data_IF_042542707790
#
_entry.id   IF_042542707790
#
_cell.length_a   1.000
_cell.length_b   1.000
_cell.length_c   1.000
_cell.angle_alpha   90.00
_cell.angle_beta   90.00
_cell.angle_gamma   90.00
#
_symmetry.space_group_name_H-M   'P 1'
#
loop_
_entity.id
_entity.type
_entity.pdbx_description
1 polymer ?
#
# COMPACT_ATOMS: atom_id res chain seq x y z
N UNK A 1 -16.15 7.43 -94.30
CA UNK A 1 -16.29 6.39 -93.12
C UNK A 1 -16.36 7.49 -91.58
N UNK A 2 -17.68 7.19 -91.08
CA UNK A 2 -17.49 7.78 -89.95
C UNK A 2 -19.37 8.28 -90.46
N UNK A 3 -20.35 8.40 -89.37
CA UNK A 3 -20.42 8.72 -88.26
C UNK A 3 -21.37 7.96 -87.04
N UNK A 4 -20.99 8.63 -85.63
CA UNK A 4 -22.25 8.76 -84.88
C UNK A 4 -23.18 8.17 -84.01
N UNK A 5 -23.19 8.15 -82.53
CA UNK A 5 -23.93 7.97 -82.17
C UNK A 5 -24.97 6.99 -81.43
N UNK A 6 -24.68 6.78 -80.05
CA UNK A 6 -25.63 7.05 -78.77
C UNK A 6 -27.66 5.93 -79.02
N UNK A 7 -27.35 5.43 -77.95
CA UNK A 7 -28.78 4.60 -77.24
C UNK A 7 -28.27 4.33 -75.99
N UNK A 8 -29.01 4.09 -74.63
CA UNK A 8 -30.16 4.64 -73.56
C UNK A 8 -30.03 4.92 -72.15
N UNK A 9 -30.69 6.34 -72.03
CA UNK A 9 -32.03 6.48 -71.53
C UNK A 9 -31.57 5.82 -69.95
N UNK A 10 -32.07 6.84 -68.61
CA UNK A 10 -31.92 6.61 -67.35
C UNK A 10 -32.15 8.42 -66.79
N UNK A 11 -33.25 8.52 -66.73
CA UNK A 11 -34.03 10.44 -66.10
C UNK A 11 -34.10 9.86 -64.74
N UNK A 12 -33.93 11.21 -64.11
CA UNK A 12 -33.95 12.20 -63.08
C UNK A 12 -35.30 11.31 -62.04
N UNK A 13 -35.46 11.82 -60.60
CA UNK A 13 -35.77 12.50 -60.12
C UNK A 13 -35.44 12.85 -58.72
N UNK A 14 -35.41 13.98 -57.84
CA UNK A 14 -35.14 14.71 -56.83
C UNK A 14 -36.35 14.55 -55.77
N UNK A 15 -36.52 14.30 -54.62
CA UNK A 15 -37.12 14.90 -54.15
C UNK A 15 -36.43 15.41 -52.44
N UNK A 16 -36.75 16.59 -52.11
CA UNK A 16 -36.25 16.97 -50.73
C UNK A 16 -37.38 16.74 -49.77
N UNK A 17 -37.49 16.20 -48.63
CA UNK A 17 -38.57 16.32 -47.06
C UNK A 17 -37.50 17.40 -46.37
N UNK A 18 -37.85 18.85 -45.94
CA UNK A 18 -37.38 19.40 -44.50
C UNK A 18 -38.31 18.77 -43.95
N UNK A 19 -37.87 18.46 -42.70
CA UNK A 19 -38.90 18.03 -41.14
C UNK A 19 -37.69 18.31 -40.24
N UNK A 20 -38.27 19.59 -39.31
CA UNK A 20 -37.81 19.90 -38.35
C UNK A 20 -39.08 20.45 -37.04
N UNK A 21 -38.49 19.28 -35.89
CA UNK A 21 -39.52 18.69 -35.11
C UNK A 21 -38.25 18.95 -33.73
N UNK A 22 -38.17 19.64 -32.92
CA UNK A 22 -37.74 20.50 -31.76
C UNK A 22 -38.40 18.53 -31.17
N UNK A 23 -37.82 18.99 -30.06
CA UNK A 23 -37.80 18.71 -28.44
C UNK A 23 -36.86 18.23 -27.53
N UNK A 24 -36.02 18.80 -26.29
CA UNK A 24 -35.12 18.51 -25.87
C UNK A 24 -35.12 17.42 -25.26
N UNK A 25 -33.69 16.66 -25.88
CA UNK A 25 -33.03 15.59 -25.27
C UNK A 25 -32.33 15.75 -23.78
N UNK A 26 -33.29 15.08 -23.41
CA UNK A 26 -33.28 14.97 -21.76
C UNK A 26 -31.99 14.25 -21.56
N UNK A 27 -30.55 14.11 -21.31
CA UNK A 27 -29.84 13.81 -20.82
C UNK A 27 -29.74 12.50 -19.88
N UNK A 28 -30.70 11.62 -19.89
CA UNK A 28 -30.50 10.42 -18.65
C UNK A 28 -29.14 10.18 -18.25
N UNK A 29 -28.67 10.56 -17.63
CA UNK A 29 -27.80 10.38 -16.63
C UNK A 29 -28.07 8.96 -16.13
N UNK A 30 -27.74 7.65 -16.91
CA UNK A 30 -28.00 6.81 -16.33
C UNK A 30 -26.64 6.24 -15.59
N UNK A 31 -27.07 7.21 -14.02
CA UNK A 31 -26.76 6.27 -12.87
C UNK A 31 -26.48 4.99 -12.91
N UNK A 32 -26.16 4.39 -13.62
CA UNK A 32 -25.79 2.70 -13.13
C UNK A 32 -24.62 2.40 -12.59
N UNK A 33 -25.14 2.67 -11.18
CA UNK A 33 -24.76 1.93 -10.05
C UNK A 33 -23.54 1.10 -9.99
N UNK A 34 -22.30 0.78 -10.38
CA UNK A 34 -21.48 -0.27 -10.43
C UNK A 34 -21.79 -0.97 -9.45
N UNK A 35 -22.47 -2.45 -9.45
CA UNK A 35 -22.38 -3.20 -8.58
C UNK A 35 -21.26 -3.01 -7.60
N UNK A 36 -21.35 -3.00 -6.70
CA UNK A 36 -20.67 -2.69 -5.29
C UNK A 36 -19.24 -3.99 -5.42
N UNK A 37 -18.15 -3.71 -6.47
CA UNK A 37 -17.18 -4.58 -6.32
C UNK A 37 -16.59 -4.32 -4.50
N UNK A 38 -17.25 -5.79 -4.01
CA UNK A 38 -16.89 -5.67 -2.17
C UNK A 38 -15.34 -6.01 -2.45
N UNK A 39 -14.66 -5.23 -1.35
CA UNK A 39 -13.69 -5.28 -1.29
C UNK A 39 -13.13 -6.89 -0.44
N UNK A 40 -12.81 -7.47 -0.99
CA UNK A 40 -11.69 -8.66 -0.57
C UNK A 40 -12.39 -9.23 0.72
N UNK A 41 -13.59 -10.66 0.91
CA UNK A 41 -14.13 -11.11 1.84
C UNK A 41 -13.10 -12.19 2.17
N UNK A 42 -12.33 -12.13 3.18
CA UNK A 42 -11.75 -13.20 3.87
C UNK A 42 -13.04 -13.92 4.55
N UNK A 43 -13.23 -15.05 3.33
CA UNK A 43 -14.78 -15.93 3.73
C UNK A 43 -14.14 -16.61 5.12
N UNK A 44 -14.57 -15.93 6.02
CA UNK A 44 -14.96 -16.33 7.90
C UNK A 44 -14.30 -15.49 8.54
N UNK A 45 -14.11 -14.26 8.38
CA UNK A 45 -13.37 -13.20 9.30
C UNK A 45 -14.30 -12.46 9.42
N UNK A 46 -14.16 -11.28 10.77
CA UNK A 46 -14.99 -10.50 10.86
C UNK A 46 -15.81 -9.58 10.03
N UNK A 47 -16.87 -8.93 9.70
CA UNK A 47 -16.89 -7.94 8.66
C UNK A 47 -16.22 -6.82 8.52
N UNK A 48 -15.76 -6.36 7.59
CA UNK A 48 -15.11 -5.04 7.08
C UNK A 48 -15.95 -4.06 7.66
N UNK A 49 -15.41 -2.95 8.46
CA UNK A 49 -16.00 -1.77 7.83
C UNK A 49 -16.65 -1.23 6.65
N UNK A 50 -17.04 -0.50 5.97
CA UNK A 50 -17.63 -0.09 4.90
C UNK A 50 -16.70 1.59 4.52
N UNK A 51 -16.32 1.64 3.52
CA UNK A 51 -16.07 3.03 2.84
C UNK A 51 -16.69 4.14 3.65
N UNK A 52 -15.66 4.87 3.94
CA UNK A 52 -16.89 6.13 4.05
C UNK A 52 -17.10 7.06 2.47
N UNK A 53 -17.93 7.95 2.45
CA UNK A 53 -18.18 8.61 1.45
C UNK A 53 -17.05 9.48 0.17
N UNK A 54 -16.20 9.63 0.79
CA UNK A 54 -15.03 10.42 0.64
C UNK A 54 -13.98 9.31 0.34
N UNK A 55 -13.69 8.04 0.90
CA UNK A 55 -13.48 6.58 0.85
C UNK A 55 -14.15 6.13 -0.89
N UNK A 56 -15.15 6.11 -0.57
CA UNK A 56 -15.71 5.60 -2.13
C UNK A 56 -15.50 6.42 -3.36
N UNK A 57 -16.00 7.87 -3.21
CA UNK A 57 -15.49 8.91 -4.05
C UNK A 57 -14.17 8.45 -4.78
N UNK A 58 -12.90 8.47 -3.68
CA UNK A 58 -11.58 8.49 -4.06
C UNK A 58 -11.13 6.88 -4.94
N UNK A 59 -12.44 5.51 -4.43
CA UNK A 59 -11.95 4.52 -4.77
C UNK A 59 -12.84 4.32 -6.20
N UNK A 60 -13.53 5.45 -6.64
CA UNK A 60 -14.25 5.81 -8.33
C UNK A 60 -13.17 6.69 -9.04
N UNK A 61 -12.79 7.62 -8.52
CA UNK A 61 -11.61 8.80 -9.25
C UNK A 61 -10.73 8.33 -9.22
N UNK A 62 -9.75 7.29 -8.30
CA UNK A 62 -8.69 7.45 -8.28
C UNK A 62 -8.05 6.85 -9.70
N UNK A 63 -8.65 5.48 -10.18
CA UNK A 63 -7.96 4.58 -11.48
C UNK A 63 -8.43 5.95 -12.84
N UNK A 64 -9.30 6.94 -12.89
CA UNK A 64 -9.27 7.74 -14.15
C UNK A 64 -8.11 8.88 -14.20
N UNK A 65 -7.78 9.23 -12.59
CA UNK A 65 -6.57 10.38 -12.22
C UNK A 65 -5.41 9.74 -12.72
N UNK A 66 -4.94 8.15 -11.69
CA UNK A 66 -3.78 7.71 -12.08
C UNK A 66 -3.59 7.37 -13.62
N UNK A 67 -4.45 6.79 -14.54
CA UNK A 67 -4.36 6.91 -16.10
C UNK A 67 -4.39 7.82 -16.23
N UNK A 68 -4.81 9.04 -15.95
CA UNK A 68 -4.30 10.77 -16.65
C UNK A 68 -3.08 10.96 -16.32
N UNK A 69 -2.24 10.71 -15.52
CA UNK A 69 -1.28 10.63 -15.16
C UNK A 69 0.05 10.17 -14.70
N UNK A 70 0.15 9.28 -15.69
CA UNK A 70 1.40 7.89 -15.42
C UNK A 70 2.80 8.42 -14.87
N UNK A 71 2.80 8.37 -14.06
CA UNK A 71 4.69 8.28 -13.52
C UNK A 71 4.17 9.11 -12.02
N UNK A 72 3.37 9.65 -12.02
CA UNK A 72 2.63 10.40 -10.42
C UNK A 72 2.58 9.46 -9.56
N UNK A 73 2.89 9.88 -8.11
CA UNK A 73 3.02 9.18 -6.83
C UNK A 73 1.39 9.49 -6.64
N UNK A 74 1.09 8.57 -6.43
CA UNK A 74 0.08 7.92 -5.43
C UNK A 74 -0.80 8.63 -4.88
N UNK A 75 0.41 9.61 -3.46
CA UNK A 75 0.00 10.11 -2.57
C UNK A 75 -0.47 11.97 -3.26
N UNK A 76 0.27 12.08 -4.05
CA UNK A 76 -0.24 13.23 -4.76
C UNK A 76 -1.38 13.04 -5.50
N UNK A 77 -1.73 12.18 -6.33
CA UNK A 77 -3.13 11.83 -6.91
C UNK A 77 -3.98 11.73 -5.87
N UNK A 78 -4.36 11.01 -4.81
CA UNK A 78 -4.77 11.17 -3.53
C UNK A 78 -5.21 12.44 -2.49
N UNK A 79 -3.91 13.17 -2.79
CA UNK A 79 -3.81 14.58 -2.14
C UNK A 79 -5.14 15.64 -2.89
N UNK A 80 -4.37 15.74 -4.67
CA UNK A 80 -5.30 16.56 -5.95
C UNK A 80 -6.98 15.59 -5.45
N UNK A 81 -7.18 14.09 -5.51
CA UNK A 81 -8.67 14.19 -4.89
C UNK A 81 -8.84 14.70 -3.94
N UNK A 82 -8.52 14.78 -2.86
CA UNK A 82 -8.72 15.80 -1.09
C UNK A 82 -8.82 16.99 -1.59
N UNK A 83 -8.34 17.64 -2.26
CA UNK A 83 -8.68 18.78 -2.75
C UNK A 83 -9.97 19.39 -3.51
N UNK A 84 -10.12 18.04 -4.34
CA UNK A 84 -11.33 18.22 -5.52
C UNK A 84 -12.67 18.27 -4.68
N UNK A 85 -12.77 16.80 -3.22
CA UNK A 85 -13.72 16.75 -2.41
C UNK A 85 -13.81 17.76 -1.66
N UNK A 86 -12.95 18.66 -1.47
CA UNK A 86 -13.74 19.89 -0.81
C UNK A 86 -14.41 20.98 -1.40
N UNK A 87 -14.16 20.79 -2.35
CA UNK A 87 -14.53 21.71 -3.70
C UNK A 87 -15.91 21.74 -3.93
N UNK A 88 -16.09 20.37 -4.14
CA UNK A 88 -17.47 19.61 -5.03
C UNK A 88 -18.47 20.29 -4.27
N UNK A 89 -19.61 20.35 -4.21
CA UNK A 89 -20.99 20.80 -3.98
C UNK A 89 -22.12 20.35 -3.36
N UNK A 90 -22.45 20.28 -2.06
CA UNK A 90 -23.17 19.54 -1.15
C UNK A 90 -23.98 18.48 -1.89
N UNK A 91 -24.62 18.84 -2.96
CA UNK A 91 -25.83 17.83 -4.21
C UNK A 91 -24.88 16.64 -4.13
N UNK A 92 -23.68 17.24 -5.12
CA UNK A 92 -22.51 16.12 -5.38
C UNK A 92 -21.81 15.19 -4.42
N UNK A 93 -21.74 15.50 -3.19
CA UNK A 93 -21.52 14.87 -1.98
C UNK A 93 -22.56 13.65 -1.90
N UNK A 94 -23.64 14.03 -2.09
CA UNK A 94 -24.84 13.67 -1.53
C UNK A 94 -24.92 12.38 -1.51
N UNK A 95 -24.52 11.56 -2.85
CA UNK A 95 -24.97 9.96 -3.34
C UNK A 95 -24.33 9.41 -2.72
N UNK A 96 -22.76 10.05 -2.46
CA UNK A 96 -21.55 9.10 -1.58
C UNK A 96 -21.93 9.41 0.20
N UNK A 97 -22.61 10.49 0.58
CA UNK A 97 -22.82 10.09 2.12
C UNK A 97 -24.25 8.77 1.96
N UNK A 98 -25.09 9.48 0.83
CA UNK A 98 -26.55 8.42 1.35
C UNK A 98 -25.65 6.71 1.10
N UNK A 99 -25.02 6.42 -0.11
CA UNK A 99 -24.64 5.06 -0.09
C UNK A 99 -23.57 4.78 1.34
N UNK A 100 -22.72 5.94 1.71
CA UNK A 100 -22.00 5.11 2.93
C UNK A 100 -22.52 5.32 3.99
N UNK A 101 -23.78 5.92 4.30
CA UNK A 101 -24.88 5.52 5.42
C UNK A 101 -25.46 3.87 5.51
N UNK A 102 -25.77 3.99 4.09
CA UNK A 102 -26.67 2.87 4.13
C UNK A 102 -25.30 2.11 3.77
N UNK A 103 -24.48 1.75 3.55
CA UNK A 103 -22.88 0.51 3.94
C UNK A 103 -22.74 0.57 5.48
N UNK A 104 -22.96 1.61 6.36
CA UNK A 104 -22.85 1.63 7.58
C UNK A 104 -23.90 0.79 8.49
N UNK A 105 -25.20 0.84 8.10
CA UNK A 105 -26.48 -0.03 8.27
C UNK A 105 -26.37 -1.22 8.15
N UNK A 106 -26.18 -1.82 6.93
CA UNK A 106 -25.44 -2.97 6.49
C UNK A 106 -24.14 -3.67 7.38
N UNK A 107 -23.66 -3.05 7.67
CA UNK A 107 -22.37 -3.22 8.38
C UNK A 107 -22.59 -3.60 9.98
N UNK A 108 -24.02 -2.50 10.46
CA UNK A 108 -24.03 -2.62 11.81
C UNK A 108 -24.96 -4.29 11.99
N UNK A 109 -25.72 -4.23 11.04
CA UNK A 109 -26.63 -5.55 10.86
C UNK A 109 -25.69 -7.13 10.80
N UNK A 110 -24.12 -6.75 10.29
CA UNK A 110 -23.37 -7.64 9.70
C UNK A 110 -22.72 -8.20 10.87
N UNK A 111 -22.31 -6.90 11.45
CA UNK A 111 -21.26 -7.10 13.28
C UNK A 111 -22.21 -7.71 14.16
N UNK A 112 -23.47 -7.61 14.57
CA UNK A 112 -24.64 -8.28 15.12
C UNK A 112 -24.49 -9.94 14.86
N UNK A 113 -24.73 -9.82 13.45
CA UNK A 113 -25.06 -11.02 13.15
C UNK A 113 -23.73 -11.99 13.54
N UNK A 114 -22.67 -11.64 13.07
CA UNK A 114 -20.98 -12.15 13.27
C UNK A 114 -20.75 -12.18 14.54
N UNK A 115 -20.85 -11.14 15.52
CA UNK A 115 -20.92 -11.41 17.25
C UNK A 115 -22.30 -12.35 17.85
N UNK A 116 -22.94 -12.61 17.35
CA UNK A 116 -24.27 -13.95 17.75
C UNK A 116 -23.75 -14.98 17.44
N UNK A 117 -23.09 -15.34 16.27
CA UNK A 117 -22.35 -16.50 15.99
C UNK A 117 -20.65 -16.85 16.43
N UNK A 118 -20.42 -16.43 17.08
CA UNK A 118 -19.28 -16.63 18.30
C UNK A 118 -19.31 -17.56 19.10
N UNK A 119 -18.49 -18.31 19.41
CA UNK A 119 -18.55 -19.00 20.85
C UNK A 119 -17.68 -18.25 21.71
N UNK A 120 -17.78 -18.02 23.14
CA UNK A 120 -17.07 -17.86 24.09
C UNK A 120 -15.25 -17.73 23.90
N UNK A 121 -14.86 -18.90 22.99
CA UNK A 121 -13.85 -19.29 22.84
C UNK A 121 -13.08 -18.49 21.97
N UNK A 122 -13.73 -18.53 20.83
CA UNK A 122 -13.67 -17.35 19.69
C UNK A 122 -13.02 -16.21 19.84
N UNK A 123 -14.43 -15.81 20.79
CA UNK A 123 -14.54 -14.09 21.04
C UNK A 123 -13.08 -13.75 22.24
N UNK A 124 -13.30 -15.03 22.97
CA UNK A 124 -10.94 -14.79 23.30
C UNK A 124 -10.41 -14.92 22.78
N UNK A 125 -9.79 -15.62 21.59
CA UNK A 125 -8.96 -15.72 20.63
C UNK A 125 -8.87 -14.77 19.69
N UNK A 126 -9.93 -14.15 19.40
CA UNK A 126 -9.95 -13.09 18.70
C UNK A 126 -9.23 -11.44 19.67
N UNK A 127 -10.06 -11.39 21.17
CA UNK A 127 -9.86 -10.38 21.38
C UNK A 127 -7.92 -10.52 22.18
N UNK A 128 -7.61 -11.78 22.23
CA UNK A 128 -6.03 -11.78 21.86
C UNK A 128 -5.41 -11.63 20.82
N UNK A 129 -5.83 -11.84 19.68
CA UNK A 129 -4.98 -11.66 18.49
C UNK A 129 -5.16 -10.39 18.24
N UNK A 130 -6.47 -9.24 18.76
CA UNK A 130 -6.45 -8.18 18.87
C UNK A 130 -5.42 -7.30 19.60
N UNK A 131 -5.03 -8.20 20.70
CA UNK A 131 -4.14 -7.49 21.53
C UNK A 131 -2.72 -7.10 21.08
N UNK A 132 -2.33 -8.87 20.82
CA UNK A 132 -1.09 -9.27 20.19
C UNK A 132 -0.69 -8.21 19.05
N UNK A 133 -1.77 -8.01 18.36
CA UNK A 133 -1.65 -6.83 16.75
C UNK A 133 -1.43 -5.00 17.19
N UNK A 134 -2.45 -4.63 18.31
CA UNK A 134 -1.62 -3.57 18.80
C UNK A 134 -0.64 -3.33 19.77
N UNK A 135 -0.36 -4.23 20.31
CA UNK A 135 1.44 -4.37 20.82
C UNK A 135 2.29 -4.60 19.82
N UNK A 136 2.26 -5.21 18.96
CA UNK A 136 2.94 -5.32 17.81
C UNK A 136 3.38 -3.94 17.09
N UNK A 137 2.08 -3.09 17.06
CA UNK A 137 1.77 -2.07 15.92
C UNK A 137 2.59 -0.83 16.88
N UNK A 138 2.34 -0.71 18.54
CA UNK A 138 2.91 -0.15 19.20
C UNK A 138 4.22 -0.14 19.55
N UNK A 139 5.36 -1.29 19.86
CA UNK A 139 6.78 -1.48 19.26
C UNK A 139 7.23 -1.78 18.35
N UNK A 140 7.14 -1.15 17.39
CA UNK A 140 7.03 -0.75 15.94
C UNK A 140 7.30 0.98 16.00
N UNK A 141 6.04 1.33 16.49
CA UNK A 141 6.05 2.70 16.30
C UNK A 141 6.96 3.15 17.43
N UNK A 142 7.51 2.80 18.24
CA UNK A 142 8.12 3.31 19.76
C UNK A 142 10.11 2.54 19.20
N UNK A 143 9.80 1.94 18.51
CA UNK A 143 11.58 1.79 17.60
C UNK A 143 11.68 2.71 16.29
N UNK A 144 10.74 3.23 15.84
CA UNK A 144 10.71 4.11 15.00
C UNK A 144 10.93 5.51 15.27
N UNK A 145 10.30 5.66 16.41
CA UNK A 145 10.14 6.92 17.64
C UNK A 145 11.85 7.23 18.13
N UNK A 146 12.58 6.27 18.56
CA UNK A 146 13.54 5.66 18.93
C UNK A 146 15.01 5.95 18.00
N UNK A 147 14.40 5.44 17.10
CA UNK A 147 15.23 5.66 15.96
C UNK A 147 15.67 6.80 15.13
N UNK A 148 14.53 7.70 15.10
CA UNK A 148 14.62 9.10 14.95
C UNK A 148 15.11 9.98 15.94
N UNK A 149 14.97 9.85 17.14
CA UNK A 149 15.57 10.31 18.26
C UNK A 149 17.74 10.33 18.14
N UNK A 150 17.70 9.10 17.28
CA UNK A 150 19.15 8.69 16.70
C UNK A 150 19.42 8.15 18.61
N UNK A 151 19.21 7.43 19.14
CA UNK A 151 19.21 6.41 20.11
C UNK A 151 20.34 5.23 19.36
N UNK A 152 21.46 5.25 20.46
CA UNK A 152 22.41 4.56 19.84
C UNK A 152 22.20 3.20 20.03
N UNK A 153 23.19 2.59 18.61
CA UNK A 153 22.77 0.98 18.83
C UNK A 153 23.10 -0.04 19.69
N UNK A 154 22.64 -0.75 19.83
CA UNK A 154 23.43 -1.59 20.91
C UNK A 154 25.12 -1.86 20.48
N UNK A 155 25.86 -2.46 21.49
CA UNK A 155 27.33 -3.07 20.95
C UNK A 155 26.86 -4.31 20.34
N UNK A 156 27.67 -4.63 19.37
CA UNK A 156 27.33 -5.67 18.35
C UNK A 156 28.06 -6.78 19.30
N UNK A 157 27.33 -8.14 19.69
CA UNK A 157 28.28 -9.48 19.98
C UNK A 157 29.04 -9.83 19.31
N UNK A 158 30.44 -10.87 19.78
CA UNK A 158 31.05 -11.38 19.37
C UNK A 158 30.88 -12.24 18.50
N UNK A 159 29.75 -12.64 18.51
CA UNK A 159 28.90 -13.72 17.33
C UNK A 159 28.29 -12.46 16.26
N UNK A 160 27.78 -11.68 16.77
CA UNK A 160 27.63 -10.47 15.30
C UNK A 160 28.47 -10.42 14.71
N UNK A 161 29.72 -10.15 15.05
CA UNK A 161 30.83 -9.51 14.18
C UNK A 161 31.16 -10.62 13.83
N UNK A 162 32.00 -11.94 14.00
CA UNK A 162 31.79 -13.04 13.40
C UNK A 162 30.83 -13.47 12.37
N UNK A 163 29.66 -13.29 12.66
CA UNK A 163 28.92 -13.32 12.13
C UNK A 163 28.86 -12.24 10.54
N UNK A 164 29.17 -11.21 10.59
CA UNK A 164 29.63 -9.60 9.57
C UNK A 164 30.68 -10.38 9.02
N UNK A 165 31.62 -10.73 9.24
CA UNK A 165 32.79 -10.99 9.09
C UNK A 165 33.30 -12.02 7.57
N UNK A 166 32.87 -13.54 8.63
CA UNK A 166 32.54 -14.43 7.57
C UNK A 166 31.37 -14.52 6.72
N UNK A 167 30.42 -13.31 6.53
CA UNK A 167 28.64 -13.47 5.35
C UNK A 167 29.25 -13.91 4.33
N UNK A 168 29.75 -13.27 3.92
CA UNK A 168 30.21 -12.81 2.47
C UNK A 168 31.12 -14.38 2.08
N UNK A 169 31.64 -15.17 2.77
CA UNK A 169 32.37 -16.36 2.37
C UNK A 169 31.63 -17.68 2.64
N UNK A 170 30.25 -17.34 3.90
CA UNK A 170 29.38 -18.48 4.05
C UNK A 170 28.82 -19.12 2.98
N UNK A 171 29.00 -20.67 3.31
CA UNK A 171 28.01 -21.68 2.28
C UNK A 171 27.00 -21.45 2.40
N UNK A 172 26.10 -21.16 1.11
CA UNK A 172 24.64 -21.05 0.95
C UNK A 172 24.31 -20.22 -0.22
N UNK A 173 23.15 -20.56 -0.79
CA UNK A 173 22.92 -19.71 -1.95
C UNK A 173 21.39 -18.50 -1.76
N UNK A 174 21.34 -18.74 -0.12
CA UNK A 174 20.22 -17.52 0.19
C UNK A 174 20.74 -17.09 1.84
N UNK A 175 20.43 -15.74 2.52
CA UNK A 175 20.88 -15.76 3.66
C UNK A 175 20.88 -16.75 4.83
N UNK A 176 19.71 -16.89 4.54
CA UNK A 176 19.01 -18.18 5.64
C UNK A 176 20.10 -19.44 5.73
N UNK A 177 20.38 -19.89 4.91
CA UNK A 177 21.62 -21.40 4.43
C UNK A 177 22.95 -20.40 5.13
N UNK A 178 23.19 -19.26 4.13
CA UNK A 178 24.58 -18.94 5.04
C UNK A 178 24.62 -18.75 6.10
N UNK A 179 23.56 -18.01 7.17
CA UNK A 179 23.37 -18.04 8.18
C UNK A 179 23.46 -19.20 9.25
N UNK A 180 22.77 -20.10 8.87
CA UNK A 180 22.94 -21.47 9.05
C UNK A 180 24.60 -22.41 9.18
N UNK A 181 24.95 -22.08 8.22
CA UNK A 181 26.48 -22.59 7.89
C UNK A 181 27.04 -21.67 8.90
N UNK A 182 26.87 -20.95 9.19
CA UNK A 182 27.83 -19.99 10.01
C UNK A 182 27.19 -20.02 11.69
N UNK A 183 26.43 -20.66 12.02
CA UNK A 183 25.61 -20.78 12.75
C UNK A 183 26.80 -21.94 13.52
N UNK A 184 26.40 -23.45 12.99
CA UNK A 184 27.48 -24.07 12.80
C UNK A 184 28.86 -24.30 12.64
N UNK A 185 29.59 -23.37 12.07
CA UNK A 185 31.06 -23.34 12.45
C UNK A 185 30.99 -22.27 13.48
N UNK A 186 30.65 -21.52 14.13
CA UNK A 186 30.50 -20.91 15.64
C UNK A 186 30.32 -21.61 16.54
N UNK A 187 29.50 -22.92 16.74
CA UNK A 187 29.44 -24.26 17.44
C UNK A 187 30.05 -24.88 17.59
N UNK A 188 31.19 -25.09 16.46
CA UNK A 188 32.23 -25.50 16.18
C UNK A 188 33.81 -24.72 17.15
N UNK A 189 33.78 -23.75 16.91
CA UNK A 189 34.60 -22.91 17.80
C UNK A 189 35.32 -23.56 18.68
N UNK A 190 35.69 -23.19 19.49
CA UNK A 190 36.84 -23.52 20.25
C UNK A 190 36.51 -22.35 21.78
N UNK A 191 36.39 -22.44 22.41
CA UNK A 191 36.78 -21.40 24.10
C UNK A 191 37.72 -20.51 23.74
N UNK A 192 38.74 -20.59 23.35
CA UNK A 192 40.15 -19.81 22.70
C UNK A 192 39.74 -18.92 21.80
N UNK A 193 39.06 -19.67 20.72
CA UNK A 193 38.74 -19.21 19.67
C UNK A 193 37.88 -17.68 19.48
N UNK A 194 37.06 -18.09 19.89
CA UNK A 194 35.54 -17.28 20.48
C UNK A 194 36.39 -16.15 21.37
N UNK A 195 37.11 -16.33 22.13
CA UNK A 195 37.86 -15.31 22.95
C UNK A 195 38.80 -14.45 22.34
N UNK A 196 39.21 -14.78 21.29
CA UNK A 196 39.75 -14.30 20.33
C UNK A 196 39.14 -12.87 19.59
N UNK A 197 37.77 -13.76 19.10
CA UNK A 197 37.07 -12.90 17.96
C UNK A 197 36.95 -11.93 19.56
N UNK A 198 36.13 -12.30 20.52
CA UNK A 198 36.03 -10.88 21.16
C UNK A 198 36.99 -9.93 21.60
N UNK A 199 38.21 -10.53 21.82
CA UNK A 199 39.57 -9.31 21.71
C UNK A 199 39.48 -8.36 20.23
N UNK A 200 39.28 -9.18 19.16
CA UNK A 200 38.96 -8.22 18.38
C UNK A 200 37.74 -7.45 17.90
N UNK A 201 37.08 -8.17 18.39
CA UNK A 201 35.55 -6.88 19.04
C UNK A 201 35.60 -5.88 19.57
N UNK A 202 36.54 -6.22 20.78
CA UNK A 202 36.42 -4.61 21.05
C UNK A 202 37.66 -3.60 20.34
N UNK A 203 38.57 -4.15 20.55
CA UNK A 203 39.43 -3.07 19.71
C UNK A 203 38.51 -2.56 18.44
N UNK A 204 38.03 -3.12 17.74
CA UNK A 204 37.33 -2.95 16.38
C UNK A 204 36.06 -1.41 16.62
N UNK A 205 36.01 -1.61 18.22
CA UNK A 205 34.70 -0.99 18.77
C UNK A 205 35.35 0.68 18.98
N UNK A 206 36.26 0.44 19.43
CA UNK A 206 37.34 1.40 19.75
C UNK A 206 37.48 2.26 18.58
N UNK A 207 37.53 2.15 17.79
CA UNK A 207 38.25 2.60 16.53
C UNK A 207 37.10 3.56 15.54
N UNK A 208 36.06 3.21 16.21
CA UNK A 208 34.60 4.29 15.73
C UNK A 208 34.53 5.47 16.36
N UNK A 209 35.60 5.83 16.88
CA UNK A 209 35.46 7.40 17.75
C UNK A 209 36.59 8.00 17.62
N UNK A 210 36.72 8.27 16.01
CA UNK A 210 38.53 9.20 15.95
C UNK A 210 38.00 10.93 15.80
N UNK A 211 38.59 11.38 16.73
CA UNK A 211 38.40 13.28 16.29
C UNK A 211 39.06 13.41 15.24
N UNK A 212 37.73 14.12 14.70
CA UNK A 212 38.55 14.96 13.46
C UNK A 212 40.12 15.34 13.63
N UNK A 213 40.94 15.55 12.34
CA UNK A 213 42.35 15.55 12.51
C UNK A 213 43.12 17.15 12.87
N UNK A 214 41.85 17.85 13.18
CA UNK A 214 41.46 19.13 13.73
C UNK A 214 42.13 19.70 15.60
N UNK A 215 42.41 18.45 16.01
CA UNK A 215 42.54 18.73 17.61
C UNK A 215 44.11 17.51 18.13
N UNK A 216 45.03 18.49 17.31
CA UNK A 216 46.42 17.89 17.98
C UNK A 216 47.24 19.30 18.29
N UNK A 217 47.26 19.27 19.67
CA UNK A 217 47.94 20.42 20.21
C UNK A 217 49.25 20.90 19.57
N UNK A 218 49.51 21.58 18.94
CA UNK A 218 51.09 21.83 18.33
C UNK A 218 52.15 21.52 19.58
N UNK A 219 52.81 20.49 19.57
CA UNK A 219 54.36 20.21 19.92
C UNK A 219 55.29 21.89 20.30
N UNK A 220 55.09 21.93 20.99
CA UNK A 220 56.39 23.10 21.16
C UNK A 220 58.04 22.45 21.94
#
# INVERSE_FOLDING_TARGET
MAPFSLMSVGVNLLVKSLGLFSTASVVRCSCVAPVLKRFSTTTGGPPKRPLTAYMTYVKEMHPTISRQNPGVKNVDIVRKLAQQWKMLAPEQKQPFQDASLTSKEQYKLAVEKYKAQLTPAQTAALAIEKQQKVAKRNAIRRKKELNSLGKPKRPRSVFNIFMSEHFEEAKGNNIQTKMKSLRDDWERFSATQKQVSFALSISSSNYGSVPSSSELPAVF
#
